data_IF_888548380235
#
_entry.id   IF_888548380235
#
_cell.length_a   1.000
_cell.length_b   1.000
_cell.length_c   1.000
_cell.angle_alpha   90.00
_cell.angle_beta   90.00
_cell.angle_gamma   90.00
#
_symmetry.space_group_name_H-M   'P 1'
#
loop_
_entity.id
_entity.type
_entity.pdbx_description
1 polymer ?
#
# COMPACT_ATOMS: atom_id res chain seq x y z
N UNK A 1 -21.54 -3.58 11.41
CA UNK A 1 -21.70 -4.46 12.72
C UNK A 1 -20.37 -4.37 12.51
N UNK A 2 -19.52 -3.95 13.98
CA UNK A 2 -18.67 -4.11 14.70
C UNK A 2 -18.14 -5.51 15.83
N UNK A 3 -17.55 -6.36 15.72
CA UNK A 3 -17.00 -7.98 16.03
C UNK A 3 -16.36 -7.59 17.54
N UNK A 4 -16.63 -8.23 18.42
CA UNK A 4 -15.98 -8.53 19.66
C UNK A 4 -15.85 -9.97 19.90
N UNK A 5 -14.50 -10.51 20.03
CA UNK A 5 -14.04 -11.87 20.41
C UNK A 5 -13.50 -11.88 21.33
N UNK A 6 -14.35 -12.59 22.26
CA UNK A 6 -13.68 -12.77 23.84
C UNK A 6 -12.97 -14.03 23.95
N UNK A 7 -11.89 -14.46 24.43
CA UNK A 7 -10.59 -15.11 24.67
C UNK A 7 -10.09 -14.80 25.74
N UNK A 8 -9.95 -16.24 26.19
CA UNK A 8 -9.03 -16.62 27.48
C UNK A 8 -8.06 -16.43 27.48
N UNK A 9 -7.21 -16.19 28.99
CA UNK A 9 -5.73 -15.82 29.40
C UNK A 9 -4.90 -16.89 28.22
N UNK A 10 -5.44 -18.00 28.20
CA UNK A 10 -4.36 -19.06 28.06
C UNK A 10 -4.63 -19.19 26.47
N UNK A 11 -5.82 -18.72 25.84
CA UNK A 11 -5.73 -18.41 24.07
C UNK A 11 -4.84 -17.44 23.86
N UNK A 12 -5.34 -16.66 24.69
CA UNK A 12 -4.14 -15.11 24.08
C UNK A 12 -2.72 -15.51 24.43
N UNK A 13 -2.12 -16.33 25.33
CA UNK A 13 -1.20 -16.29 25.69
C UNK A 13 -0.26 -17.49 24.40
N UNK A 14 -1.26 -18.20 24.43
CA UNK A 14 -0.37 -19.61 23.46
C UNK A 14 -0.84 -18.88 21.69
N UNK A 15 -1.03 -18.01 21.20
CA UNK A 15 -1.33 -17.39 19.71
C UNK A 15 -0.47 -16.25 19.81
N UNK A 16 -0.11 -15.46 21.51
CA UNK A 16 0.34 -13.88 20.92
C UNK A 16 1.72 -14.24 20.01
N UNK A 17 2.40 -15.16 20.42
CA UNK A 17 3.72 -15.39 19.50
C UNK A 17 3.67 -15.32 17.75
N UNK A 18 2.53 -16.09 17.43
CA UNK A 18 2.06 -16.11 16.52
C UNK A 18 1.26 -14.65 15.58
N UNK A 19 0.33 -13.96 16.13
CA UNK A 19 -0.57 -13.03 15.83
C UNK A 19 0.59 -11.55 15.56
N UNK A 20 1.47 -11.99 16.76
CA UNK A 20 2.57 -10.44 16.55
C UNK A 20 3.74 -10.66 14.96
N UNK A 21 3.36 -11.82 14.88
CA UNK A 21 4.25 -12.22 13.01
C UNK A 21 3.21 -12.08 11.91
N UNK A 22 2.19 -13.53 12.20
CA UNK A 22 1.30 -13.42 11.67
C UNK A 22 0.18 -11.74 11.29
N UNK A 23 -0.08 -11.44 12.19
CA UNK A 23 -0.96 -10.18 11.96
C UNK A 23 -2.45 -10.52 11.75
N UNK A 24 -2.66 -11.62 11.98
CA UNK A 24 -3.62 -12.80 11.55
C UNK A 24 -4.45 -13.55 12.59
N UNK A 25 -5.21 -13.48 12.95
CA UNK A 25 -6.89 -14.46 13.41
C UNK A 25 -7.53 -14.89 12.97
N UNK A 26 -8.04 -16.12 12.98
CA UNK A 26 -8.90 -16.92 12.62
C UNK A 26 -9.59 -17.44 13.87
N UNK A 27 -11.59 -16.98 14.15
CA UNK A 27 -12.28 -17.46 15.36
C UNK A 27 -13.27 -17.71 14.35
N UNK A 28 -13.56 -18.86 14.99
CA UNK A 28 -15.08 -19.93 14.80
C UNK A 28 -16.14 -19.17 15.47
N UNK A 29 -17.36 -19.10 14.91
CA UNK A 29 -18.58 -17.96 15.66
C UNK A 29 -19.73 -18.89 16.17
N UNK A 30 -20.20 -18.30 17.56
CA UNK A 30 -21.06 -18.88 17.86
C UNK A 30 -22.15 -19.39 16.68
N UNK A 31 -22.69 -21.07 16.67
CA UNK A 31 -23.97 -20.85 16.19
C UNK A 31 -24.97 -20.15 16.31
N UNK A 32 -26.00 -19.53 15.12
CA UNK A 32 -26.73 -18.41 14.97
C UNK A 32 -26.58 -17.26 15.12
N UNK A 33 -24.84 -16.63 15.27
CA UNK A 33 -24.69 -15.24 15.28
C UNK A 33 -25.23 -15.09 13.60
N UNK A 34 -25.45 -13.69 13.48
CA UNK A 34 -26.06 -13.12 12.45
C UNK A 34 -24.63 -12.58 12.04
N UNK A 35 -24.24 -12.93 10.68
CA UNK A 35 -22.81 -11.75 9.84
C UNK A 35 -23.73 -11.46 8.64
N UNK A 36 -24.82 -11.31 8.50
CA UNK A 36 -25.38 -10.87 7.00
C UNK A 36 -25.35 -9.14 6.54
N UNK A 37 -25.13 -8.65 8.16
CA UNK A 37 -24.28 -6.73 7.89
C UNK A 37 -23.25 -7.00 7.64
N UNK A 38 -23.22 -6.09 6.80
CA UNK A 38 -21.49 -6.12 6.36
C UNK A 38 -21.05 -4.50 6.80
N UNK A 39 -21.60 -4.00 7.71
CA UNK A 39 -21.26 -2.30 8.11
C UNK A 39 -19.53 -2.44 8.34
N UNK A 40 -19.35 -2.33 9.67
CA UNK A 40 -17.74 -1.34 10.16
C UNK A 40 -17.01 -2.77 9.61
N UNK A 41 -17.23 -3.71 10.26
CA UNK A 41 -16.24 -5.21 9.79
C UNK A 41 -14.49 -4.86 10.84
N UNK A 42 -15.14 -3.76 11.86
CA UNK A 42 -13.70 -4.10 12.78
C UNK A 42 -13.81 -5.24 13.59
N UNK A 43 -13.41 -5.63 13.78
CA UNK A 43 -12.92 -6.51 15.61
C UNK A 43 -12.18 -6.26 16.12
N UNK A 44 -12.29 -6.41 17.70
CA UNK A 44 -11.70 -6.14 19.38
C UNK A 44 -11.53 -7.38 19.34
N UNK A 45 -10.34 -7.83 19.95
CA UNK A 45 -9.77 -8.96 20.59
C UNK A 45 -9.86 -8.61 22.06
N UNK A 46 -10.53 -9.22 23.06
CA UNK A 46 -10.75 -8.80 24.07
C UNK A 46 -10.42 -10.49 25.08
N UNK A 47 -9.17 -9.75 25.75
CA UNK A 47 -8.93 -11.23 26.62
C UNK A 47 -10.08 -11.00 28.15
N UNK A 48 -10.17 -12.36 28.53
CA UNK A 48 -10.98 -12.28 29.84
C UNK A 48 -10.26 -12.75 31.18
N UNK A 49 -9.64 -11.90 31.92
CA UNK A 49 -8.92 -12.08 32.86
C UNK A 49 -9.49 -12.38 34.35
N UNK A 50 -10.67 -12.40 34.22
CA UNK A 50 -11.73 -12.45 35.74
C UNK A 50 -11.50 -13.68 36.18
N UNK A 51 -11.16 -14.50 35.62
CA UNK A 51 -10.97 -16.17 35.63
C UNK A 51 -9.95 -16.66 36.17
N UNK A 52 -9.09 -15.80 36.28
CA UNK A 52 -7.80 -15.95 37.02
C UNK A 52 -7.52 -15.74 38.16
N UNK A 53 -7.70 -16.35 39.75
CA UNK A 53 -6.89 -16.71 40.75
C UNK A 53 -5.48 -16.92 40.79
N UNK A 54 -4.53 -15.63 41.48
CA UNK A 54 -3.74 -15.36 41.65
C UNK A 54 -2.36 -15.86 41.42
N UNK A 55 -2.14 -15.61 40.09
CA UNK A 55 -0.53 -15.22 39.24
C UNK A 55 -0.28 -13.89 38.41
N UNK A 56 0.62 -14.12 38.87
CA UNK A 56 1.47 -12.61 38.47
C UNK A 56 2.21 -13.06 36.91
N UNK A 57 1.30 -12.63 35.60
CA UNK A 57 2.36 -12.80 34.90
C UNK A 57 2.98 -12.27 33.99
N UNK A 58 3.78 -12.58 33.54
CA UNK A 58 5.34 -11.96 32.60
C UNK A 58 5.17 -10.85 32.62
N UNK A 59 3.93 -10.52 31.73
CA UNK A 59 3.38 -8.88 31.47
C UNK A 59 2.41 -7.87 32.02
N UNK A 60 3.03 -7.98 33.09
CA UNK A 60 2.37 -6.80 34.25
C UNK A 60 1.21 -6.54 34.36
N UNK A 61 0.18 -7.21 33.74
CA UNK A 61 -1.13 -7.07 33.42
C UNK A 61 -1.81 -7.69 35.34
N UNK A 62 -1.63 -7.27 36.12
CA UNK A 62 -2.12 -7.54 37.41
C UNK A 62 -4.06 -7.67 37.65
N UNK A 63 -4.78 -6.72 37.18
CA UNK A 63 -5.66 -6.53 36.85
C UNK A 63 -7.28 -7.30 36.65
N UNK A 64 -7.58 -7.70 37.87
CA UNK A 64 -8.60 -8.30 37.42
C UNK A 64 -9.78 -7.54 36.19
N UNK A 65 -10.19 -8.48 35.17
CA UNK A 65 -11.14 -7.58 34.40
C UNK A 65 -11.00 -8.03 32.88
N UNK A 66 -11.83 -7.56 31.69
CA UNK A 66 -11.98 -7.94 30.46
C UNK A 66 -10.83 -6.58 30.08
N UNK A 67 -9.93 -6.86 29.02
CA UNK A 67 -8.90 -5.89 28.66
C UNK A 67 -9.58 -5.90 26.52
N UNK A 68 -9.44 -4.93 26.06
CA UNK A 68 -9.02 -5.07 24.37
C UNK A 68 -7.50 -4.73 24.14
N UNK A 69 -7.31 -5.77 23.74
CA UNK A 69 -5.70 -6.36 23.61
C UNK A 69 -5.36 -5.92 22.22
N UNK A 70 -6.48 -6.07 21.45
CA UNK A 70 -5.68 -6.09 19.87
C UNK A 70 -7.45 -5.21 18.79
N UNK A 71 -6.85 -4.79 18.07
CA UNK A 71 -8.03 -4.75 16.80
C UNK A 71 -7.52 -4.84 15.75
N UNK A 72 -8.81 -5.37 14.52
CA UNK A 72 -8.41 -5.77 13.43
C UNK A 72 -9.69 -6.09 12.58
N UNK A 73 -9.53 -6.35 11.35
CA UNK A 73 -10.37 -6.35 10.29
C UNK A 73 -10.97 -7.30 10.12
N UNK A 74 -12.47 -7.83 9.85
CA UNK A 74 -12.67 -9.21 9.05
C UNK A 74 -12.77 -8.99 7.82
N UNK A 75 -12.09 -9.61 7.10
CA UNK A 75 -11.83 -9.60 5.47
C UNK A 75 -12.53 -10.20 5.25
N UNK A 76 -12.81 -11.99 5.97
CA UNK A 76 -13.31 -12.85 5.42
C UNK A 76 -14.23 -13.85 6.35
N UNK A 77 -15.34 -13.73 5.66
CA UNK A 77 -16.64 -14.98 6.41
C UNK A 77 -16.68 -16.79 6.03
N UNK A 78 -15.77 -17.27 6.29
CA UNK A 78 -15.62 -18.51 6.37
C UNK A 78 -17.18 -20.04 6.55
N UNK A 79 -17.27 -20.58 6.01
CA UNK A 79 -18.21 -21.47 5.83
C UNK A 79 -17.35 -22.61 6.73
N UNK A 80 -17.25 -23.03 7.51
CA UNK A 80 -16.67 -24.41 8.26
C UNK A 80 -18.05 -25.60 8.52
N UNK A 81 -17.68 -26.48 7.48
CA UNK A 81 -18.58 -27.62 7.80
C UNK A 81 -19.48 -26.96 7.65
N UNK A 82 -21.01 -28.28 7.45
CA UNK A 82 -22.70 -27.89 6.66
C UNK A 82 -23.04 -26.20 7.55
N UNK A 83 -22.38 -25.81 8.67
CA UNK A 83 -22.89 -25.05 9.87
C UNK A 83 -22.59 -23.66 10.40
N UNK A 84 -21.16 -24.41 10.73
CA UNK A 84 -20.53 -23.36 11.33
C UNK A 84 -19.52 -22.40 10.68
N UNK A 85 -19.51 -21.02 11.38
CA UNK A 85 -19.06 -19.93 10.18
C UNK A 85 -17.49 -19.54 11.32
N UNK A 86 -17.05 -18.79 10.46
CA UNK A 86 -15.61 -18.43 11.07
C UNK A 86 -15.17 -16.81 10.56
N UNK A 87 -14.94 -15.88 11.55
CA UNK A 87 -14.49 -14.90 10.59
C UNK A 87 -12.63 -15.05 10.76
N UNK A 88 -12.29 -14.39 9.46
CA UNK A 88 -10.72 -14.00 9.73
C UNK A 88 -10.53 -12.90 9.71
N UNK A 89 -9.92 -12.28 10.74
CA UNK A 89 -9.87 -10.89 11.08
C UNK A 89 -7.93 -10.74 10.65
N UNK A 90 -7.50 -9.70 9.59
CA UNK A 90 -6.38 -9.57 8.89
C UNK A 90 -6.62 -8.23 8.18
N UNK A 91 -5.70 -7.25 8.39
CA UNK A 91 -4.81 -6.86 9.11
C UNK A 91 -4.92 -6.57 10.59
N UNK A 92 -4.54 -6.89 12.02
CA UNK A 92 -4.48 -6.91 12.85
C UNK A 92 -3.20 -6.36 13.67
N UNK A 93 -3.69 -5.37 14.91
CA UNK A 93 -2.47 -4.57 15.71
C UNK A 93 -2.90 -5.00 16.71
N UNK A 94 -1.76 -4.95 17.97
CA UNK A 94 -1.67 -4.65 19.03
C UNK A 94 -2.18 -3.47 19.40
N UNK A 95 -2.68 -2.89 20.37
CA UNK A 95 -3.14 -1.90 21.04
C UNK A 95 -2.26 -1.41 21.90
N UNK A 96 -1.21 -0.51 21.69
CA UNK A 96 0.14 0.13 22.61
C UNK A 96 -0.05 -0.47 24.21
N UNK A 97 -0.95 -0.17 24.67
CA UNK A 97 -1.57 -0.36 25.88
C UNK A 97 -3.06 -1.45 26.18
N UNK A 98 -2.92 -2.39 27.05
CA UNK A 98 -4.74 -2.95 27.39
C UNK A 98 -5.61 -1.80 27.50
N UNK A 99 -6.89 -1.71 26.94
CA UNK A 99 -7.59 -0.94 27.04
C UNK A 99 -8.69 -1.63 28.49
N UNK A 100 -8.77 -1.09 29.42
CA UNK A 100 -9.99 -2.05 30.24
C UNK A 100 -11.19 -1.61 29.67
N UNK A 101 -12.00 -2.84 30.02
CA UNK A 101 -13.40 -2.20 29.68
C UNK A 101 -14.40 -2.62 30.96
N UNK A 102 -13.79 -3.07 31.91
CA UNK A 102 -14.34 -2.93 33.11
C UNK A 102 -13.98 -1.82 34.28
N UNK A 103 -14.56 -1.99 35.17
CA UNK A 103 -14.44 -0.94 36.47
C UNK A 103 -14.86 0.46 35.91
N UNK A 104 -14.28 1.70 37.15
CA UNK A 104 -14.43 3.09 37.09
C UNK A 104 -14.00 3.17 36.18
N UNK A 105 -12.73 3.39 35.71
CA UNK A 105 -11.90 3.49 34.49
C UNK A 105 -12.29 2.81 33.17
N UNK A 106 -13.31 2.02 33.31
CA UNK A 106 -12.98 0.82 32.19
C UNK A 106 -14.21 1.77 31.05
N UNK A 107 -13.91 1.37 29.94
CA UNK A 107 -14.96 2.15 28.58
C UNK A 107 -16.63 2.05 28.87
N UNK A 108 -16.88 0.55 29.58
CA UNK A 108 -18.13 0.41 29.42
C UNK A 108 -19.07 1.17 30.59
N UNK A 109 -18.48 1.66 32.15
CA UNK A 109 -18.77 2.80 32.76
C UNK A 109 -19.01 4.02 31.98
N UNK A 110 -18.20 4.43 31.03
CA UNK A 110 -18.79 6.08 30.28
C UNK A 110 -19.77 5.86 29.15
N UNK A 111 -20.42 4.58 29.04
CA UNK A 111 -21.41 3.98 27.99
C UNK A 111 -22.62 4.35 28.16
N UNK A 112 -23.75 4.93 27.47
CA UNK A 112 -24.86 4.90 27.68
C UNK A 112 -25.70 3.81 28.26
N UNK A 113 -26.43 3.41 28.86
CA UNK A 113 -26.88 2.22 29.12
C UNK A 113 -27.27 0.93 28.11
N UNK A 114 -28.07 1.48 27.18
CA UNK A 114 -28.45 1.34 26.03
C UNK A 114 -27.22 0.74 25.23
N UNK A 115 -26.46 1.17 24.90
CA UNK A 115 -24.92 0.73 24.13
C UNK A 115 -24.89 0.05 24.83
N UNK A 116 -24.26 -0.08 26.50
CA UNK A 116 -23.15 -0.58 27.27
C UNK A 116 -24.08 -2.45 27.49
N UNK A 117 -25.54 -2.17 27.50
CA UNK A 117 -26.11 -3.43 27.49
C UNK A 117 -25.70 -4.48 26.49
N UNK A 118 -25.53 -3.59 24.87
CA UNK A 118 -25.58 -4.19 24.00
C UNK A 118 -24.00 -4.48 23.77
N UNK A 119 -23.17 -3.99 24.05
CA UNK A 119 -21.63 -3.78 24.17
C UNK A 119 -21.77 -5.78 25.27
N UNK A 120 -21.93 -5.59 26.43
CA UNK A 120 -22.01 -6.54 27.64
C UNK A 120 -22.81 -8.08 26.99
N UNK A 121 -23.80 -7.83 25.76
CA UNK A 121 -24.58 -9.02 25.81
C UNK A 121 -23.41 -9.50 24.45
N UNK A 122 -23.02 -8.68 23.71
CA UNK A 122 -21.65 -9.19 22.72
C UNK A 122 -20.48 -10.01 23.04
N UNK A 123 -20.04 -9.72 24.48
CA UNK A 123 -19.20 -9.96 25.53
C UNK A 123 -19.27 -11.26 26.19
N UNK A 124 -20.53 -11.52 26.34
CA UNK A 124 -21.23 -12.63 26.96
C UNK A 124 -20.69 -14.41 26.05
N UNK A 125 -20.15 -14.10 25.00
CA UNK A 125 -19.73 -15.37 24.22
C UNK A 125 -18.09 -15.45 24.07
N UNK A 126 -18.07 -16.11 23.44
CA UNK A 126 -16.82 -16.45 22.29
C UNK A 126 -16.42 -15.80 21.38
N UNK A 127 -17.64 -15.06 20.94
CA UNK A 127 -17.47 -14.29 19.71
C UNK A 127 -19.25 -13.70 20.04
N UNK A 128 -19.29 -11.79 19.40
CA UNK A 128 -20.53 -11.08 19.44
C UNK A 128 -20.51 -9.98 18.64
N UNK A 129 -21.01 -8.98 18.33
CA UNK A 129 -20.75 -8.34 17.50
C UNK A 129 -21.93 -7.13 18.35
N UNK A 130 -21.65 -5.66 17.36
CA UNK A 130 -21.99 -4.70 17.52
C UNK A 130 -22.58 -3.89 16.40
N UNK A 131 -24.45 -3.18 16.58
CA UNK A 131 -24.81 -2.51 15.77
C UNK A 131 -23.79 -1.53 15.45
N UNK A 132 -24.50 -0.67 14.04
CA UNK A 132 -23.57 1.24 13.85
C UNK A 132 -23.86 1.86 14.93
N UNK A 133 -24.77 2.49 15.67
CA UNK A 133 -24.96 3.17 16.73
C UNK A 133 -24.23 2.80 18.19
N UNK A 134 -24.35 1.45 18.34
CA UNK A 134 -23.40 1.28 19.42
C UNK A 134 -22.20 1.15 18.81
N UNK A 135 -21.49 0.85 17.69
CA UNK A 135 -20.23 1.39 17.38
C UNK A 135 -20.11 2.97 17.52
N UNK A 136 -20.41 4.07 17.07
CA UNK A 136 -20.39 5.09 17.70
C UNK A 136 -20.04 5.14 18.98
N UNK A 137 -20.64 5.01 19.40
CA UNK A 137 -20.81 5.52 20.83
C UNK A 137 -19.74 4.50 21.56
N UNK A 138 -19.10 3.35 21.35
CA UNK A 138 -18.03 2.77 21.66
C UNK A 138 -16.88 3.53 20.99
N UNK A 139 -16.66 3.91 19.91
CA UNK A 139 -15.25 4.64 19.22
C UNK A 139 -15.61 5.90 20.06
N UNK A 140 -16.71 6.64 20.07
CA UNK A 140 -16.47 8.16 21.19
C UNK A 140 -15.93 7.76 22.39
N UNK A 141 -15.78 7.17 23.36
CA UNK A 141 -16.11 6.23 24.39
C UNK A 141 -14.69 5.98 24.50
N UNK A 142 -14.33 5.00 23.28
CA UNK A 142 -12.46 5.09 23.41
C UNK A 142 -11.74 6.16 23.00
N UNK A 143 -12.25 6.79 21.82
CA UNK A 143 -11.22 7.98 21.34
C UNK A 143 -11.03 9.24 22.75
N UNK A 144 -11.80 9.12 23.43
CA UNK A 144 -12.04 10.05 24.69
C UNK A 144 -11.14 10.18 25.69
N UNK A 145 -10.95 8.33 25.94
CA UNK A 145 -9.95 7.97 27.02
C UNK A 145 -8.77 7.98 26.72
N UNK A 146 -8.54 7.22 25.27
CA UNK A 146 -7.23 6.42 24.37
C UNK A 146 -7.43 6.96 23.18
N UNK A 147 -7.09 8.02 22.69
CA UNK A 147 -6.52 9.33 21.73
C UNK A 147 -5.83 8.74 21.11
N UNK A 148 -4.89 7.46 21.42
CA UNK A 148 -3.84 6.84 21.23
C UNK A 148 -4.46 6.28 19.61
N UNK A 149 -5.49 5.34 20.53
CA UNK A 149 -6.26 4.55 19.32
C UNK A 149 -6.54 4.79 17.99
N UNK A 150 -7.03 6.48 17.78
CA UNK A 150 -7.37 7.13 16.84
C UNK A 150 -6.62 6.71 15.71
N UNK A 151 -5.22 6.58 15.55
CA UNK A 151 -4.77 6.53 14.57
C UNK A 151 -4.61 4.79 13.72
N UNK A 152 -4.72 3.93 14.90
CA UNK A 152 -5.52 2.57 14.37
C UNK A 152 -6.30 2.15 14.44
N UNK A 153 -7.51 2.69 14.61
CA UNK A 153 -8.84 2.65 14.01
C UNK A 153 -8.71 3.55 12.71
N UNK A 154 -8.36 4.35 12.37
CA UNK A 154 -8.60 5.32 11.36
C UNK A 154 -7.31 4.45 10.21
N UNK A 155 -6.75 3.89 10.50
CA UNK A 155 -5.68 2.91 9.56
C UNK A 155 -6.13 2.26 8.88
N UNK A 156 -7.16 1.16 10.44
CA UNK A 156 -7.78 0.31 9.82
C UNK A 156 -9.25 -0.15 9.15
N UNK A 157 -9.68 0.77 9.08
CA UNK A 157 -10.85 1.75 8.45
C UNK A 157 -10.61 2.36 6.64
N UNK A 158 -9.40 2.82 6.69
CA UNK A 158 -9.02 2.70 5.15
C UNK A 158 -8.58 1.81 4.74
N UNK A 159 -8.74 0.48 5.08
CA UNK A 159 -8.72 -0.54 4.76
C UNK A 159 -9.68 -1.36 4.44
N UNK A 160 -11.10 -1.12 4.59
CA UNK A 160 -12.15 -1.53 4.67
C UNK A 160 -12.78 -0.49 3.71
N UNK A 161 -13.14 0.49 3.78
CA UNK A 161 -13.49 1.55 2.78
C UNK A 161 -12.55 1.77 1.30
N UNK A 162 -13.26 0.39 0.60
CA UNK A 162 -12.80 0.70 -0.78
C UNK A 162 -13.23 1.86 -1.69
N UNK A 163 -12.48 2.65 -1.28
CA UNK A 163 -12.77 4.26 -2.55
C UNK A 163 -13.38 3.83 -3.90
N UNK A 164 -14.73 4.48 -4.09
CA UNK A 164 -14.58 4.34 -5.77
C UNK A 164 -14.30 5.51 -6.39
N UNK A 165 -12.96 5.49 -7.37
CA UNK A 165 -12.42 6.65 -7.93
C UNK A 165 -13.36 7.02 -9.20
N UNK A 166 -14.19 8.19 -9.12
CA UNK A 166 -14.80 8.98 -10.40
C UNK A 166 -13.91 9.03 -11.51
N UNK A 167 -14.52 8.22 -12.54
CA UNK A 167 -13.47 8.58 -13.82
C UNK A 167 -13.99 9.16 -14.77
N UNK A 168 -15.09 10.37 -14.40
CA UNK A 168 -15.22 11.53 -14.57
C UNK A 168 -14.64 12.83 -14.20
N UNK A 169 -14.01 12.30 -12.94
CA UNK A 169 -13.48 13.30 -12.38
C UNK A 169 -11.66 13.32 -12.25
N UNK A 170 -11.08 14.52 -12.77
CA UNK A 170 -9.64 14.42 -12.98
C UNK A 170 -8.15 14.14 -12.30
N UNK A 171 -8.90 14.22 -10.91
CA UNK A 171 -8.35 14.40 -9.50
C UNK A 171 -8.18 12.88 -9.42
N UNK A 172 -9.55 11.93 -9.51
CA UNK A 172 -9.89 10.84 -9.05
C UNK A 172 -9.38 9.79 -10.40
N UNK A 173 -9.22 10.33 -11.62
CA UNK A 173 -8.29 9.82 -12.60
C UNK A 173 -6.61 9.93 -12.20
N UNK A 174 -6.12 11.02 -11.92
CA UNK A 174 -4.77 11.28 -11.26
C UNK A 174 -4.49 9.97 -10.15
N UNK A 175 -5.03 10.11 -9.26
CA UNK A 175 -5.19 8.83 -8.34
C UNK A 175 -5.26 7.82 -8.37
N UNK A 176 -6.27 7.73 -9.49
CA UNK A 176 -6.03 6.03 -10.14
C UNK A 176 -4.84 5.31 -10.42
N UNK A 177 -4.16 6.34 -11.15
CA UNK A 177 -2.61 6.06 -11.80
C UNK A 177 -1.89 5.87 -10.99
N UNK A 178 -1.75 6.98 -10.12
CA UNK A 178 -0.39 7.20 -9.37
C UNK A 178 -0.89 5.96 -8.06
N UNK A 179 -1.82 5.67 -7.89
CA UNK A 179 -2.04 4.50 -7.02
C UNK A 179 -1.56 3.01 -7.41
N UNK A 180 -1.68 2.71 -9.03
CA UNK A 180 -1.11 1.84 -9.61
C UNK A 180 -0.11 1.64 -9.71
N UNK A 181 0.50 2.85 -10.03
CA UNK A 181 2.57 2.77 -10.18
C UNK A 181 3.04 2.48 -9.29
N UNK A 182 2.27 3.34 -7.62
CA UNK A 182 3.16 3.05 -6.09
C UNK A 182 3.17 1.40 -6.14
N UNK A 183 1.84 0.97 -6.09
CA UNK A 183 1.36 -0.19 -5.86
C UNK A 183 2.57 -1.03 -7.11
N UNK A 184 2.53 -1.11 -8.74
CA UNK A 184 3.73 -1.55 -9.37
C UNK A 184 5.18 -1.47 -8.88
N UNK A 185 5.63 -0.33 -8.09
CA UNK A 185 6.75 -0.28 -7.46
C UNK A 185 6.64 -1.18 -6.46
N UNK A 186 5.82 -1.52 -5.62
CA UNK A 186 5.85 -2.27 -4.31
C UNK A 186 6.16 -4.11 -5.47
N UNK A 187 5.54 -3.88 -6.44
CA UNK A 187 5.63 -5.05 -7.16
C UNK A 187 7.06 -5.60 -7.67
N UNK A 188 7.41 -4.49 -8.03
CA UNK A 188 8.84 -4.47 -8.00
C UNK A 188 10.08 -5.05 -7.50
N UNK A 189 9.57 -4.65 -5.96
CA UNK A 189 10.89 -4.23 -5.25
C UNK A 189 10.19 -5.72 -4.29
N UNK A 190 9.44 -6.44 -4.44
CA UNK A 190 9.17 -7.80 -3.84
C UNK A 190 8.07 -7.20 -2.18
N UNK A 191 8.17 -5.97 -1.78
CA UNK A 191 7.44 -5.03 -0.76
C UNK A 191 6.18 -5.59 -0.95
N UNK A 192 5.37 -6.01 0.69
CA UNK A 192 4.28 -6.21 0.66
C UNK A 192 3.22 -4.83 0.23
N UNK A 193 2.36 -5.53 -0.71
CA UNK A 193 1.39 -4.53 -1.12
C UNK A 193 0.06 -3.42 -0.47
N UNK A 194 0.41 -4.43 0.84
CA UNK A 194 -0.51 -3.84 2.23
C UNK A 194 0.39 -2.68 3.07
N UNK A 195 1.91 -2.28 2.14
CA UNK A 195 2.46 -1.46 3.41
C UNK A 195 1.75 0.04 2.35
N UNK A 196 1.22 -0.13 1.21
CA UNK A 196 0.77 1.30 0.66
C UNK A 196 -0.59 1.37 0.30
N UNK A 197 -1.59 0.25 1.32
CA UNK A 197 -3.11 -0.03 0.84
C UNK A 197 -3.83 1.07 1.93
N UNK A 198 -3.14 1.05 2.82
CA UNK A 198 -4.29 2.28 3.75
C UNK A 198 -3.96 3.62 3.55
N UNK A 199 -5.10 4.34 2.72
CA UNK A 199 -5.57 5.13 2.21
C UNK A 199 -6.34 5.95 2.32
N UNK A 200 -6.78 7.75 2.76
CA UNK A 200 -7.76 8.33 2.29
C UNK A 200 -7.30 8.93 1.01
N UNK A 201 -8.92 9.75 0.72
CA UNK A 201 -8.71 10.83 -0.37
C UNK A 201 -7.84 11.95 0.55
N UNK A 202 -6.90 12.80 -0.32
CA UNK A 202 -6.58 14.05 0.33
C UNK A 202 -7.00 15.15 0.06
N UNK A 203 -6.73 15.79 0.93
CA UNK A 203 -7.69 16.99 1.60
C UNK A 203 -7.92 18.54 0.22
N UNK A 204 -6.95 17.77 -0.61
CA UNK A 204 -6.94 19.05 -2.06
C UNK A 204 -6.38 18.24 -3.36
N UNK A 205 -7.03 18.26 -4.12
CA UNK A 205 -7.60 17.92 -5.29
C UNK A 205 -6.15 17.66 -6.09
N UNK A 206 -5.33 18.44 -5.94
CA UNK A 206 -3.92 18.55 -6.52
C UNK A 206 -2.91 18.05 -5.83
N UNK A 207 -3.52 17.79 -4.59
CA UNK A 207 -2.38 16.59 -3.59
C UNK A 207 -1.87 14.90 -3.95
N UNK A 208 -0.84 14.84 -4.42
CA UNK A 208 -0.19 13.90 -4.93
C UNK A 208 -0.96 12.93 -3.95
N UNK A 209 -1.23 11.00 -4.64
CA UNK A 209 -1.89 9.99 -4.59
C UNK A 209 -1.21 9.69 -2.64
N UNK A 210 0.18 9.89 -2.73
CA UNK A 210 1.18 9.43 -0.97
C UNK A 210 0.88 10.44 -0.10
N UNK A 211 0.09 11.53 -0.32
CA UNK A 211 -0.47 12.74 0.77
C UNK A 211 -2.02 11.89 1.35
N UNK A 212 -2.18 10.82 0.61
CA UNK A 212 -3.43 10.47 1.50
C UNK A 212 -3.32 9.22 1.92
N UNK A 213 -1.54 8.83 2.21
CA UNK A 213 -1.92 7.75 2.63
C UNK A 213 -1.67 7.35 3.74
N UNK A 214 -2.07 6.52 4.79
CA UNK A 214 -1.95 6.24 6.13
C UNK A 214 -1.12 5.33 6.71
N UNK A 215 0.05 5.83 7.90
CA UNK A 215 0.52 4.86 7.69
C UNK A 215 0.38 4.64 9.02
N UNK A 216 1.33 2.83 8.70
CA UNK A 216 0.81 2.37 9.62
C UNK A 216 1.50 2.22 11.83
N UNK A 217 0.67 2.04 12.10
CA UNK A 217 0.92 2.00 12.85
C UNK A 217 1.60 1.47 14.19
N UNK A 218 2.65 0.98 13.80
CA UNK A 218 3.41 -0.11 14.43
C UNK A 218 4.42 0.92 15.55
N UNK A 219 4.43 0.03 16.46
CA UNK A 219 5.72 0.68 17.20
C UNK A 219 6.99 0.67 17.31
N UNK A 220 7.73 -0.02 16.36
CA UNK A 220 9.08 0.48 15.86
C UNK A 220 8.79 1.11 14.66
N UNK A 221 7.98 1.43 13.63
CA UNK A 221 7.64 2.82 13.42
C UNK A 221 7.62 4.14 13.65
N UNK A 222 7.05 4.33 14.86
CA UNK A 222 7.20 5.51 16.38
C UNK A 222 8.59 5.13 16.73
N UNK A 223 9.46 4.21 17.23
CA UNK A 223 10.80 4.51 17.66
C UNK A 223 11.72 4.80 16.60
N UNK A 224 11.49 3.82 15.68
CA UNK A 224 12.54 4.22 14.38
C UNK A 224 12.25 5.60 13.64
N UNK A 225 11.18 6.19 14.02
CA UNK A 225 10.76 7.63 14.04
C UNK A 225 11.35 8.73 14.58
N UNK A 226 11.29 8.09 15.76
CA UNK A 226 11.64 8.82 17.25
C UNK A 226 13.50 9.13 17.42
N UNK A 227 13.91 7.78 17.11
CA UNK A 227 15.50 7.50 16.77
C UNK A 227 15.98 8.23 15.72
N UNK A 228 15.51 8.14 14.07
CA UNK A 228 15.71 8.93 13.16
C UNK A 228 15.77 10.48 13.18
N UNK A 229 14.34 10.63 14.28
CA UNK A 229 14.83 12.59 14.21
C UNK A 229 15.43 12.67 15.06
N UNK A 230 15.38 12.18 16.88
CA UNK A 230 16.46 12.72 17.66
C UNK A 230 18.10 12.24 17.48
N UNK A 231 18.43 11.49 16.62
CA UNK A 231 20.32 10.71 16.07
C UNK A 231 20.65 11.57 14.86
N UNK A 232 19.66 12.15 14.05
CA UNK A 232 20.10 12.63 12.43
C UNK A 232 20.30 11.56 11.59
N UNK A 233 19.34 10.37 11.67
CA UNK A 233 19.23 9.33 10.53
C UNK A 233 19.04 9.98 9.00
N UNK A 234 19.75 9.18 8.08
CA UNK A 234 19.98 9.77 6.57
C UNK A 234 18.64 10.07 6.36
N UNK A 235 18.24 11.95 6.24
CA UNK A 235 17.37 12.24 5.59
C UNK A 235 16.63 11.40 4.16
N UNK A 236 15.44 12.04 4.35
CA UNK A 236 15.48 10.84 2.43
C UNK A 236 16.18 11.76 1.55
N UNK A 237 16.43 10.39 1.00
CA UNK A 237 17.05 11.40 -0.71
C UNK A 237 16.24 12.31 -1.29
N UNK A 238 15.21 12.48 -0.76
CA UNK A 238 14.45 13.65 -2.07
C UNK A 238 13.85 14.75 -1.13
N UNK A 239 14.10 14.67 0.09
CA UNK A 239 13.78 15.85 1.34
C UNK A 239 14.11 16.79 0.70
N UNK A 240 14.97 17.02 0.14
CA UNK A 240 14.88 18.71 -0.56
C UNK A 240 13.68 19.05 -1.39
N UNK A 241 13.20 18.09 -1.98
CA UNK A 241 12.03 18.70 -2.70
C UNK A 241 10.60 18.94 -2.04
N UNK A 242 10.23 18.87 -0.84
CA UNK A 242 9.57 18.69 -0.33
C UNK A 242 9.69 19.92 0.61
N UNK A 243 10.72 21.34 0.32
CA UNK A 243 11.09 22.15 0.57
C UNK A 243 10.76 23.15 -0.90
N UNK A 244 10.14 23.11 -2.22
CA UNK A 244 10.41 23.46 -2.77
C UNK A 244 8.92 23.59 -3.17
N UNK A 245 9.21 25.22 -3.65
CA UNK A 245 7.70 26.03 -4.09
C UNK A 245 6.95 25.52 -5.21
N UNK A 246 8.01 24.78 -6.11
CA UNK A 246 7.17 24.81 -7.57
C UNK A 246 6.78 23.56 -7.77
N UNK A 247 6.74 22.75 -6.72
CA UNK A 247 6.40 21.05 -6.43
C UNK A 247 5.65 20.80 -5.55
N UNK A 248 4.64 20.27 -5.85
CA UNK A 248 4.19 19.40 -4.56
C UNK A 248 4.84 17.94 -3.94
N UNK A 249 5.58 17.92 -3.07
CA UNK A 249 6.41 16.31 -3.13
C UNK A 249 5.42 15.87 -1.33
N UNK A 250 5.55 14.56 -1.73
CA UNK A 250 5.09 13.30 -0.81
C UNK A 250 5.99 12.70 -0.58
N UNK A 251 6.36 11.58 0.54
CA UNK A 251 7.30 10.43 0.70
C UNK A 251 6.94 9.77 1.73
N UNK A 252 7.07 8.44 1.09
CA UNK A 252 7.04 7.29 2.36
C UNK A 252 7.94 6.41 1.99
N UNK A 253 8.48 5.52 3.51
CA UNK A 253 9.48 4.84 3.23
C UNK A 253 9.41 3.85 3.61
N UNK A 254 9.18 2.36 2.94
CA UNK A 254 9.28 0.68 3.41
C UNK A 254 10.77 0.54 3.86
N UNK A 255 10.91 0.05 4.89
CA UNK A 255 11.85 -1.00 5.22
C UNK A 255 10.98 -2.37 6.06
N UNK A 256 12.09 -3.51 5.46
CA UNK A 256 12.01 -4.66 6.10
C UNK A 256 13.10 -5.03 7.06
N UNK A 257 12.83 -6.29 7.41
CA UNK A 257 13.82 -6.75 8.57
C UNK A 257 14.94 -7.05 8.35
N UNK A 258 15.36 -7.06 7.00
CA UNK A 258 16.83 -7.51 6.55
C UNK A 258 17.42 -6.20 5.77
N UNK A 259 17.19 -5.11 6.21
CA UNK A 259 18.15 -3.10 5.86
C UNK A 259 17.35 -3.39 4.51
N UNK A 260 16.80 -3.99 3.48
CA UNK A 260 15.94 -3.38 2.75
C UNK A 260 15.28 -2.07 2.53
N UNK A 261 15.61 -0.93 1.78
CA UNK A 261 14.72 0.54 1.84
C UNK A 261 14.26 0.74 1.10
N UNK A 262 13.11 1.14 0.57
CA UNK A 262 12.24 1.58 -0.60
C UNK A 262 11.56 3.13 0.10
N UNK A 263 12.43 4.39 -0.54
CA UNK A 263 11.86 5.52 -0.41
C UNK A 263 10.97 5.71 -1.85
N UNK A 264 9.63 5.60 -1.37
CA UNK A 264 8.23 6.14 -2.36
C UNK A 264 7.82 7.44 -2.65
N UNK A 265 8.26 8.06 -3.58
CA UNK A 265 8.14 9.81 -3.82
C UNK A 265 7.23 9.89 -4.82
N UNK A 266 6.17 10.67 -4.64
CA UNK A 266 5.07 11.37 -5.34
C UNK A 266 5.56 12.82 -5.60
N UNK A 267 5.58 13.25 -6.92
CA UNK A 267 5.82 14.51 -7.15
C UNK A 267 5.01 15.03 -8.10
N UNK A 268 4.12 16.40 -8.13
CA UNK A 268 3.46 16.80 -9.02
C UNK A 268 3.49 18.49 -8.90
N UNK A 269 4.07 18.91 -10.18
CA UNK A 269 4.23 20.40 -10.53
C UNK A 269 2.88 21.11 -11.11
N UNK A 270 1.89 20.48 -11.34
CA UNK A 270 1.00 21.15 -11.84
C UNK A 270 -0.35 21.26 -11.35
N UNK A 271 -1.41 21.88 -11.14
CA UNK A 271 -2.72 21.44 -11.22
C UNK A 271 -2.99 20.36 -11.95
N UNK A 272 -4.56 19.55 -11.25
CA UNK A 272 -4.62 18.24 -12.05
C UNK A 272 -5.47 18.67 -13.26
N UNK A 273 -5.99 19.61 -13.54
CA UNK A 273 -6.81 19.84 -14.82
C UNK A 273 -5.47 19.80 -16.51
N UNK A 274 -4.85 19.91 -15.93
CA UNK A 274 -3.29 20.70 -16.75
C UNK A 274 -2.25 19.32 -16.68
N UNK A 275 -2.39 18.14 -16.18
CA UNK A 275 -2.14 16.73 -16.19
C UNK A 275 -2.00 16.08 -17.04
N UNK A 276 -0.71 15.65 -17.77
CA UNK A 276 -0.49 14.68 -18.64
C UNK A 276 -0.56 13.70 -18.72
N UNK A 277 -0.30 12.88 -17.58
CA UNK A 277 -0.39 11.20 -16.68
C UNK A 277 0.56 11.30 -15.75
N UNK A 278 0.89 10.19 -15.54
CA UNK A 278 1.67 9.48 -14.36
C UNK A 278 2.89 9.04 -15.02
N UNK A 279 4.11 9.40 -14.55
CA UNK A 279 5.03 8.46 -14.70
C UNK A 279 5.62 7.69 -13.22
N UNK A 280 5.35 6.57 -13.73
CA UNK A 280 6.16 5.43 -13.01
C UNK A 280 7.79 5.29 -13.17
N UNK A 281 8.38 5.52 -12.15
CA UNK A 281 10.13 6.14 -12.40
C UNK A 281 10.95 4.84 -10.88
N UNK A 282 11.62 3.49 -11.32
CA UNK A 282 12.04 2.43 -10.31
C UNK A 282 13.64 2.88 -10.30
N UNK A 283 14.18 3.11 -9.33
CA UNK A 283 16.10 3.23 -9.18
C UNK A 283 16.53 2.11 -8.14
N UNK A 284 17.48 1.01 -8.88
CA UNK A 284 17.99 0.38 -7.84
C UNK A 284 19.09 0.72 -7.54
N UNK A 285 19.43 1.29 -6.44
CA UNK A 285 20.80 1.78 -6.26
C UNK A 285 21.83 0.81 -6.31
N UNK A 286 21.83 -0.03 -5.68
CA UNK A 286 23.24 -1.31 -5.66
C UNK A 286 23.05 -1.81 -7.03
N UNK A 287 22.34 -1.25 -8.40
CA UNK A 287 22.64 -1.70 -9.64
C UNK A 287 22.97 -0.60 -10.63
N UNK A 288 23.04 0.43 -10.27
CA UNK A 288 22.26 1.66 -10.94
C UNK A 288 21.30 1.41 -12.12
N UNK A 289 20.49 1.18 -11.71
CA UNK A 289 19.18 0.47 -12.87
C UNK A 289 18.45 0.89 -12.95
N UNK A 290 18.24 1.63 -13.57
CA UNK A 290 16.42 2.96 -13.78
C UNK A 290 15.59 2.33 -14.91
N UNK A 291 14.42 2.06 -14.33
CA UNK A 291 13.29 1.57 -15.10
C UNK A 291 12.35 2.56 -15.07
N UNK A 292 11.65 3.10 -16.69
CA UNK A 292 10.71 4.11 -16.31
C UNK A 292 8.79 3.68 -16.87
N UNK A 293 8.13 3.60 -16.37
CA UNK A 293 6.73 3.52 -16.84
C UNK A 293 6.17 4.38 -17.15
N UNK A 294 6.00 4.73 -18.76
CA UNK A 294 4.69 5.98 -18.61
C UNK A 294 3.80 5.95 -18.59
N UNK A 295 2.48 6.11 -18.04
CA UNK A 295 1.03 5.92 -18.17
C UNK A 295 0.03 6.25 -19.05
N UNK A 296 -0.78 5.27 -19.81
CA UNK A 296 -1.78 6.03 -20.50
C UNK A 296 -3.32 4.64 -20.69
N UNK A 297 -3.91 5.85 -20.44
CA UNK A 297 -5.53 5.50 -20.28
C UNK A 297 -6.12 4.98 -21.40
N UNK A 298 -6.71 3.47 -21.67
CA UNK A 298 -7.16 3.11 -22.66
C UNK A 298 -8.93 3.67 -22.78
N UNK A 299 -9.33 3.81 -23.93
CA UNK A 299 -10.65 4.18 -23.60
C UNK A 299 -11.62 3.35 -23.81
N UNK A 300 -12.85 3.89 -23.05
CA UNK A 300 -14.05 2.94 -22.94
C UNK A 300 -15.15 2.93 -23.93
N UNK A 301 -15.47 2.42 -24.93
CA UNK A 301 -15.93 1.00 -24.76
C UNK A 301 -14.61 -0.26 -25.32
N UNK A 302 -13.95 0.51 -26.23
CA UNK A 302 -13.44 -0.37 -26.80
C UNK A 302 -12.06 -0.83 -26.77
N UNK A 303 -11.39 -0.34 -25.45
CA UNK A 303 -9.84 -0.17 -25.18
C UNK A 303 -8.75 -0.19 -25.45
N UNK A 304 -8.90 0.68 -26.53
CA UNK A 304 -8.17 1.44 -27.49
C UNK A 304 -7.30 2.60 -26.97
N UNK A 305 -6.40 3.09 -27.59
CA UNK A 305 -5.46 4.15 -27.26
C UNK A 305 -4.93 4.74 -28.60
N UNK A 306 -5.85 6.18 -29.17
CA UNK A 306 -5.05 6.60 -31.10
C UNK A 306 -3.73 7.53 -30.36
N UNK A 307 -2.74 7.09 -31.16
CA UNK A 307 -1.80 7.54 -30.59
C UNK A 307 -1.92 8.97 -31.85
N UNK A 308 -1.11 9.82 -30.60
CA UNK A 308 -1.33 11.23 -31.26
C UNK A 308 0.27 11.68 -31.12
N UNK A 309 0.58 13.11 -31.60
CA UNK A 309 1.45 13.80 -31.84
C UNK A 309 2.32 14.10 -30.27
N UNK A 310 1.16 14.42 -29.08
CA UNK A 310 1.91 13.83 -27.95
C UNK A 310 2.84 12.92 -27.37
N UNK A 311 1.83 11.63 -28.08
CA UNK A 311 2.54 10.36 -27.52
C UNK A 311 4.04 10.15 -28.27
N UNK A 312 3.87 10.59 -29.70
CA UNK A 312 5.26 10.45 -30.55
C UNK A 312 6.46 11.50 -30.00
N UNK A 313 6.22 12.66 -29.56
CA UNK A 313 6.90 13.28 -28.73
C UNK A 313 7.37 12.76 -27.79
N UNK A 314 6.77 12.35 -26.94
CA UNK A 314 7.20 11.50 -25.45
C UNK A 314 7.65 10.70 -25.61
N UNK A 315 7.61 9.43 -26.80
CA UNK A 315 8.30 8.63 -27.07
C UNK A 315 9.76 8.80 -27.33
N UNK A 316 10.20 10.02 -28.32
CA UNK A 316 11.14 10.63 -28.72
C UNK A 316 11.90 11.10 -27.35
N UNK A 317 11.20 11.23 -26.08
CA UNK A 317 12.42 12.22 -25.09
C UNK A 317 12.66 10.94 -24.17
N UNK A 318 11.28 9.80 -24.13
CA UNK A 318 11.53 8.41 -23.16
C UNK A 318 12.80 7.57 -24.14
N UNK A 319 13.18 8.07 -25.32
CA UNK A 319 14.24 7.39 -25.87
C UNK A 319 16.00 7.86 -25.59
N UNK A 320 16.15 9.47 -25.54
CA UNK A 320 16.73 9.98 -24.95
C UNK A 320 17.11 9.29 -23.49
N UNK A 321 16.39 9.17 -22.68
CA UNK A 321 16.80 8.48 -21.47
C UNK A 321 17.35 7.26 -21.65
N UNK A 322 16.66 6.49 -22.09
CA UNK A 322 17.62 5.12 -22.44
C UNK A 322 18.92 5.03 -23.46
N UNK A 323 19.33 6.43 -23.87
CA UNK A 323 20.89 6.45 -24.03
C UNK A 323 21.38 6.77 -23.04
N UNK A 324 21.12 7.20 -21.62
CA UNK A 324 21.78 7.18 -20.57
C UNK A 324 22.36 5.50 -19.92
N UNK A 325 22.05 4.33 -20.66
CA UNK A 325 22.53 3.53 -20.66
C UNK A 325 23.82 3.37 -20.91
N UNK A 326 24.63 3.17 -19.97
CA UNK A 326 26.12 2.26 -20.09
C UNK A 326 25.91 0.94 -20.78
N UNK A 327 27.25 0.35 -21.48
CA UNK A 327 27.33 -0.97 -21.68
C UNK A 327 27.72 -1.95 -20.58
N UNK A 328 27.15 -2.73 -20.31
CA UNK A 328 27.35 -3.86 -19.25
C UNK A 328 29.30 -4.33 -19.49
N UNK A 329 30.13 -3.94 -18.04
CA UNK A 329 31.37 -3.89 -17.80
C UNK A 329 31.31 -5.41 -16.59
N UNK A 330 30.13 -6.14 -16.76
CA UNK A 330 29.95 -7.07 -15.95
C UNK A 330 28.69 -7.98 -16.03
N UNK A 331 29.23 -9.25 -15.67
CA UNK A 331 27.84 -10.06 -15.77
C UNK A 331 26.59 -9.88 -15.16
N UNK A 332 26.60 -9.28 -14.08
CA UNK A 332 25.21 -9.00 -13.42
C UNK A 332 24.53 -7.57 -14.20
N UNK A 333 25.37 -6.43 -14.37
CA UNK A 333 25.25 -6.13 -15.62
C UNK A 333 24.35 -6.06 -16.96
N UNK A 334 24.51 -7.22 -17.05
CA UNK A 334 23.97 -7.73 -18.65
C UNK A 334 22.61 -7.58 -18.23
N UNK A 335 21.84 -7.34 -18.81
CA UNK A 335 20.47 -7.19 -19.81
C UNK A 335 19.86 -8.20 -20.93
N UNK A 336 18.53 -8.76 -21.04
CA UNK A 336 17.57 -9.30 -21.80
C UNK A 336 17.28 -8.53 -22.65
N UNK A 337 17.40 -7.36 -22.35
CA UNK A 337 16.84 -5.92 -23.07
C UNK A 337 17.40 -4.87 -22.87
N UNK A 338 18.17 -3.90 -23.73
CA UNK A 338 18.80 -2.61 -23.32
C UNK A 338 17.48 -1.76 -22.93
N UNK A 339 15.81 -2.25 -23.56
CA UNK A 339 14.85 -0.88 -23.07
C UNK A 339 14.95 -0.50 -21.80
N UNK A 340 14.84 0.44 -21.17
CA UNK A 340 14.68 0.97 -19.82
C UNK A 340 13.01 1.78 -19.84
N UNK A 341 12.51 1.80 -21.23
CA UNK A 341 11.11 2.60 -20.78
C UNK A 341 10.64 1.99 -21.52
N UNK A 342 9.11 2.02 -20.64
CA UNK A 342 8.04 1.20 -20.84
C UNK A 342 6.83 1.98 -21.29
N UNK A 343 5.48 1.75 -21.93
CA UNK A 343 4.59 2.49 -22.01
C UNK A 343 3.68 1.15 -21.23
N UNK A 344 2.72 1.96 -20.11
CA UNK A 344 1.48 1.24 -19.82
C UNK A 344 -0.20 1.46 -20.45
N UNK A 345 -0.28 0.84 -20.95
CA UNK A 345 -1.57 0.95 -21.20
C UNK A 345 -3.04 0.31 -20.98
N UNK A 346 -3.25 1.02 -19.69
CA UNK A 346 -3.95 0.19 -18.73
C UNK A 346 -5.55 0.79 -18.56
N UNK A 347 -6.55 0.05 -17.99
CA UNK A 347 -8.02 0.36 -17.77
C UNK A 347 -8.50 -0.12 -16.88
N UNK A 348 -9.20 1.07 -16.14
CA UNK A 348 -9.46 0.35 -14.61
C UNK A 348 -11.41 0.59 -14.38
N UNK A 349 -11.96 -0.48 -13.89
CA UNK A 349 -13.30 -0.77 -14.05
C UNK A 349 -14.17 0.36 -13.21
N UNK A 350 -14.89 1.20 -14.62
CA UNK A 350 -16.03 2.18 -13.64
C UNK A 350 -16.54 1.89 -12.48
N UNK A 351 -16.62 2.65 -11.63
CA UNK A 351 -17.24 2.20 -10.23
C UNK A 351 -16.92 1.11 -9.61
N UNK A 352 -15.73 0.16 -9.80
CA UNK A 352 -14.81 -0.45 -8.97
C UNK A 352 -14.22 -0.28 -7.80
N UNK A 353 -14.78 -0.70 -6.18
CA UNK A 353 -14.06 -0.71 -5.77
C UNK A 353 -12.71 -0.97 -5.50
N UNK A 354 -12.08 0.08 -5.07
CA UNK A 354 -10.63 0.30 -5.08
C UNK A 354 -9.72 -0.63 -4.56
N UNK A 355 -9.08 -2.04 -5.97
CA UNK A 355 -8.81 -3.13 -5.41
C UNK A 355 -7.49 -3.04 -5.05
N UNK A 356 -6.72 -4.18 -4.27
CA UNK A 356 -5.27 -4.24 -3.88
C UNK A 356 -4.80 -4.49 -5.74
N UNK A 357 -5.45 -4.94 -6.74
CA UNK A 357 -4.84 -5.81 -7.62
C UNK A 357 -4.75 -4.86 -8.97
N UNK A 358 -3.49 -4.72 -9.66
CA UNK A 358 -2.81 -3.73 -10.61
C UNK A 358 -3.93 -3.90 -11.75
N UNK A 359 -4.09 -2.13 -11.82
CA UNK A 359 -4.78 -2.41 -12.93
C UNK A 359 -4.46 -3.06 -14.63
N UNK A 360 -5.27 -3.68 -14.90
CA UNK A 360 -4.89 -4.54 -16.21
C UNK A 360 -4.56 -3.68 -17.33
N UNK A 361 -3.81 -4.17 -17.78
CA UNK A 361 -2.98 -3.45 -19.20
C UNK A 361 -1.98 -3.92 -19.62
N UNK A 362 -1.28 -3.19 -20.76
CA UNK A 362 -0.44 -3.77 -21.81
C UNK A 362 0.76 -2.70 -21.50
N UNK A 363 2.04 -3.37 -20.61
CA UNK A 363 3.12 -3.08 -20.73
C UNK A 363 4.07 -3.58 -21.91
N UNK A 364 3.96 -2.36 -22.42
CA UNK A 364 4.98 -2.65 -24.30
C UNK A 364 6.31 -1.46 -23.77
N UNK A 365 7.22 -2.85 -24.18
CA UNK A 365 8.72 -1.51 -24.00
C UNK A 365 8.62 -0.89 -25.54
N UNK A 366 9.62 0.61 -25.07
CA UNK A 366 9.57 1.52 -25.93
C UNK A 366 10.02 1.21 -27.47
N UNK A 367 10.78 0.31 -27.43
CA UNK A 367 11.65 -0.32 -29.09
C UNK A 367 10.51 -0.92 -30.05
N UNK A 368 9.72 -2.08 -28.61
CA UNK A 368 8.46 -2.46 -29.42
C UNK A 368 7.47 -1.83 -29.36
N UNK A 369 7.11 -0.56 -29.16
CA UNK A 369 6.20 0.36 -29.72
C UNK A 369 6.33 1.02 -30.69
N UNK A 370 7.60 1.24 -31.32
CA UNK A 370 7.94 1.57 -32.57
C UNK A 370 7.98 0.89 -33.63
N UNK A 371 8.36 -0.46 -33.26
CA UNK A 371 7.91 -1.23 -34.09
C UNK A 371 6.55 -1.32 -34.63
N UNK A 372 6.39 -1.76 -33.78
CA UNK A 372 4.52 -1.31 -33.89
C UNK A 372 3.83 0.09 -34.61
N UNK A 373 4.08 0.69 -34.90
CA UNK A 373 3.92 2.00 -35.47
C UNK A 373 4.46 2.03 -36.88
N UNK A 374 5.06 1.34 -37.35
CA UNK A 374 5.39 0.84 -37.98
C UNK A 374 4.89 0.05 -39.09
N UNK A 375 4.33 -1.00 -38.33
CA UNK A 375 3.59 -2.21 -38.73
C UNK A 375 2.03 -1.61 -38.84
N UNK A 376 1.09 -2.33 -40.18
CA UNK A 376 -0.06 -2.40 -40.41
C UNK A 376 -1.05 -2.71 -39.35
N UNK A 377 -0.64 -3.65 -38.69
CA UNK A 377 -1.67 -4.51 -37.78
C UNK A 377 -1.61 -3.03 -36.32
N UNK A 378 -1.33 -1.73 -36.18
CA UNK A 378 -1.94 -0.63 -35.43
C UNK A 378 -2.98 0.16 -36.74
N UNK A 379 -3.03 -0.05 -37.73
CA UNK A 379 -3.53 1.01 -39.00
C UNK A 379 -5.33 0.71 -38.29
N UNK A 380 -5.57 2.13 -37.89
CA UNK A 380 -6.93 1.72 -38.00
C UNK A 380 -7.60 2.42 -38.94
N UNK A 381 -9.00 2.34 -39.04
CA UNK A 381 -10.15 2.68 -40.12
C UNK A 381 -9.97 4.22 -40.66
N UNK A 382 -9.30 4.99 -39.80
CA UNK A 382 -9.06 6.15 -40.62
C UNK A 382 -7.40 6.38 -40.90
N UNK A 383 -7.20 5.70 -41.10
CA UNK A 383 -5.25 5.83 -41.07
C UNK A 383 -4.55 5.91 -40.22
N UNK A 384 -5.41 6.44 -38.81
CA UNK A 384 -4.34 6.75 -37.78
C UNK A 384 -3.93 5.23 -36.98
N UNK A 385 -2.88 5.40 -35.83
CA UNK A 385 -2.15 4.64 -35.25
C UNK A 385 -3.22 4.14 -34.40
N UNK A 386 -3.71 3.31 -33.70
CA UNK A 386 -3.73 2.47 -32.54
C UNK A 386 -3.38 1.56 -32.01
N UNK A 387 -2.94 1.44 -30.64
CA UNK A 387 -2.85 0.46 -29.49
C UNK A 387 -4.19 0.17 -28.67
N UNK A 388 -3.99 -1.08 -28.71
CA UNK A 388 -5.39 -2.14 -28.28
C UNK A 388 -4.17 -3.64 -28.06
N UNK A 389 -5.47 -4.63 -27.05
CA UNK A 389 -5.17 -6.02 -26.79
C UNK A 389 -5.15 -6.48 -27.98
N UNK A 390 -5.63 -6.28 -29.20
CA UNK A 390 -5.97 -7.53 -30.09
C UNK A 390 -4.73 -7.21 -31.26
N UNK A 391 -4.41 -5.85 -31.15
CA UNK A 391 -3.16 -5.21 -32.56
C UNK A 391 -1.77 -5.27 -31.63
N UNK A 392 -1.43 -5.19 -30.44
CA UNK A 392 0.03 -4.91 -29.91
C UNK A 392 -0.24 -6.60 -29.22
N UNK A 393 -0.09 -7.57 -30.06
CA UNK A 393 -0.20 -9.11 -29.55
C UNK A 393 0.89 -9.29 -28.29
N UNK A 394 2.20 -8.78 -28.75
CA UNK A 394 3.40 -9.17 -27.87
C UNK A 394 3.34 -8.30 -26.70
N UNK A 395 2.53 -8.16 -26.08
CA UNK A 395 2.52 -6.88 -24.84
C UNK A 395 3.40 -7.61 -23.56
N UNK A 396 3.31 -7.37 -22.42
CA UNK A 396 3.93 -8.02 -21.11
C UNK A 396 2.51 -7.66 -20.05
N UNK A 397 2.31 -8.63 -19.26
CA UNK A 397 1.40 -8.46 -18.08
C UNK A 397 2.18 -7.83 -16.93
N UNK A 398 1.17 -7.09 -16.00
CA UNK A 398 2.06 -6.59 -14.68
C UNK A 398 2.91 -7.82 -14.25
N UNK A 399 2.49 -9.10 -14.06
CA UNK A 399 3.34 -9.95 -13.42
C UNK A 399 4.52 -10.00 -14.46
N UNK A 400 4.79 -10.29 -15.50
CA UNK A 400 5.87 -10.35 -16.78
C UNK A 400 6.78 -9.29 -16.42
N UNK A 401 6.57 -8.09 -16.40
CA UNK A 401 7.06 -6.88 -16.18
C UNK A 401 7.69 -6.91 -14.77
N UNK A 402 6.84 -7.57 -13.91
CA UNK A 402 7.33 -7.11 -12.60
C UNK A 402 8.40 -8.06 -12.55
N UNK A 403 8.26 -9.10 -12.55
CA UNK A 403 9.54 -10.39 -12.90
C UNK A 403 10.50 -9.61 -13.27
N UNK A 404 10.88 -9.30 -14.89
CA UNK A 404 11.48 -8.76 -15.41
C UNK A 404 12.49 -7.58 -14.66
N UNK A 405 11.97 -6.68 -14.39
CA UNK A 405 12.40 -5.72 -13.27
C UNK A 405 13.03 -6.26 -11.97
N UNK A 406 12.29 -6.72 -11.20
CA UNK A 406 13.01 -7.53 -9.89
C UNK A 406 14.26 -8.30 -10.51
N UNK A 407 14.01 -8.75 -11.57
CA UNK A 407 15.27 -9.85 -11.58
C UNK A 407 16.72 -9.10 -12.51
N UNK A 408 16.39 -7.92 -12.95
CA UNK A 408 17.22 -6.90 -13.25
C UNK A 408 17.54 -6.98 -14.78
N UNK A 409 16.67 -7.61 -15.76
CA UNK A 409 16.43 -7.80 -16.59
C UNK A 409 16.19 -6.84 -17.70
N UNK A 410 16.21 -5.74 -17.52
CA UNK A 410 15.07 -4.81 -18.41
C UNK A 410 16.00 -3.61 -17.13
N UNK A 411 15.49 -2.46 -17.70
CA UNK A 411 16.50 -1.00 -17.22
C UNK A 411 18.22 -0.73 -18.07
N UNK A 412 18.17 0.04 -17.58
CA UNK A 412 19.76 0.53 -17.59
C UNK A 412 20.21 0.36 -16.92
N UNK A 413 22.09 0.60 -17.35
CA UNK A 413 23.18 -0.16 -16.75
C UNK A 413 24.14 1.41 -16.37
N UNK A 414 24.53 1.87 -15.76
CA UNK A 414 25.40 3.00 -14.79
C UNK A 414 24.69 4.04 -14.97
N UNK A 415 23.51 4.25 -14.51
CA UNK A 415 23.09 5.27 -14.63
C UNK A 415 23.00 5.92 -12.94
N UNK A 416 23.25 7.12 -12.86
CA UNK A 416 23.63 7.92 -11.71
C UNK A 416 21.99 8.14 -10.74
N UNK A 417 22.31 8.17 -9.90
CA UNK A 417 21.43 9.02 -8.93
C UNK A 417 20.98 10.56 -9.30
N UNK A 418 21.82 11.36 -9.48
CA UNK A 418 21.60 12.68 -9.59
C UNK A 418 20.88 12.56 -11.35
N UNK A 419 21.15 11.62 -12.24
CA UNK A 419 20.55 11.73 -13.84
C UNK A 419 18.98 11.38 -13.39
N UNK A 420 18.77 10.34 -12.24
CA UNK A 420 17.26 10.21 -11.73
C UNK A 420 16.68 11.26 -11.61
N UNK A 421 17.07 12.26 -10.29
CA UNK A 421 16.74 12.85 -9.67
C UNK A 421 16.31 14.60 -10.88
N UNK A 422 17.52 15.28 -11.92
CA UNK A 422 16.54 16.08 -12.65
C UNK A 422 16.20 15.83 -13.65
N UNK A 423 16.17 14.17 -14.09
CA UNK A 423 14.86 13.59 -14.79
C UNK A 423 13.28 13.78 -14.29
N UNK A 424 13.30 13.10 -12.99
CA UNK A 424 12.54 13.29 -12.20
C UNK A 424 11.40 14.08 -12.10
N UNK A 425 12.52 15.58 -11.64
CA UNK A 425 11.88 17.12 -11.21
C UNK A 425 11.36 17.52 -12.90
N UNK A 426 12.09 17.19 -13.75
CA UNK A 426 11.43 17.42 -15.19
C UNK A 426 10.46 17.07 -15.89
N UNK A 427 10.24 15.82 -15.71
CA UNK A 427 9.14 15.18 -16.20
C UNK A 427 8.09 15.75 -15.12
N UNK A 428 8.57 16.16 -14.29
CA UNK A 428 7.19 16.47 -12.96
C UNK A 428 6.96 18.38 -13.42
N UNK A 429 7.66 18.97 -13.87
CA UNK A 429 7.42 20.91 -14.49
C UNK A 429 7.27 20.22 -15.70
N UNK A 430 6.71 19.33 -16.41
CA UNK A 430 6.42 18.92 -17.98
C UNK A 430 4.69 18.71 -17.81
N UNK A 431 4.49 18.38 -16.80
CA UNK A 431 2.94 18.45 -15.98
C UNK A 431 2.78 16.90 -15.98
N UNK A 432 3.69 16.16 -15.72
CA UNK A 432 3.24 14.65 -14.98
C UNK A 432 3.40 14.93 -13.98
N UNK A 433 2.37 13.33 -13.50
CA UNK A 433 2.94 13.09 -11.97
C UNK A 433 3.88 11.96 -11.89
N UNK A 434 4.77 12.31 -10.92
CA UNK A 434 6.14 11.46 -10.98
C UNK A 434 6.15 10.51 -9.75
N UNK A 435 6.07 8.68 -9.75
CA UNK A 435 5.76 8.27 -8.69
C UNK A 435 7.42 7.71 -8.86
N UNK A 436 8.38 7.21 -8.08
CA UNK A 436 9.36 7.38 -8.23
C UNK A 436 9.61 6.62 -6.90
N UNK A 437 10.26 5.38 -7.15
CA UNK A 437 10.68 4.14 -6.19
C UNK A 437 12.35 3.77 -6.16
N UNK A 438 13.20 4.75 -4.83
CA UNK A 438 14.51 4.46 -4.80
C UNK A 438 14.66 3.41 -3.74
N UNK A 439 15.06 2.09 -4.18
CA UNK A 439 15.51 0.87 -3.40
C UNK A 439 16.79 0.94 -3.37
N UNK A 440 17.33 0.54 -1.80
CA UNK A 440 18.81 0.81 -1.35
C UNK A 440 18.47 -0.66 -0.44
N UNK A 441 19.81 -1.04 -0.46
CA UNK A 441 19.98 -2.40 0.51
C UNK A 441 21.86 -2.94 0.38
N UNK A 442 22.02 -3.54 0.96
CA UNK A 442 23.41 -4.07 1.30
C UNK A 442 23.05 -5.30 0.59
N UNK A 443 22.67 -5.97 0.06
CA UNK A 443 22.65 -6.93 -0.79
C UNK A 443 23.10 -6.88 -1.86
N UNK A 444 24.40 -7.68 -2.13
CA UNK A 444 25.21 -8.18 -3.51
C UNK A 444 24.15 -8.92 -4.25
N UNK A 445 24.16 -8.73 -5.48
CA UNK A 445 23.21 -8.91 -6.92
C UNK A 445 23.43 -10.84 -6.76
N UNK A 446 24.18 -11.29 -6.41
CA UNK A 446 24.20 -12.57 -6.17
C UNK A 446 22.67 -13.10 -4.83
N UNK A 447 22.75 -12.36 -3.88
CA UNK A 447 21.98 -12.42 -2.69
C UNK A 447 20.71 -11.93 -3.39
N UNK A 448 20.13 -11.41 -3.88
CA UNK A 448 19.43 -10.61 -4.46
C UNK A 448 18.57 -11.80 -5.60
N UNK A 449 19.48 -12.44 -6.36
CA UNK A 449 19.12 -13.33 -7.31
C UNK A 449 18.47 -14.49 -6.83
N UNK A 450 19.10 -15.04 -5.36
CA UNK A 450 18.90 -15.98 -4.19
C UNK A 450 17.49 -15.38 -3.82
N UNK A 451 17.26 -14.76 -3.09
CA UNK A 451 16.32 -14.16 -2.33
C UNK A 451 14.95 -14.07 -3.33
N UNK A 452 14.72 -13.44 -4.99
CA UNK A 452 13.63 -13.41 -6.15
C UNK A 452 13.81 -14.94 -6.51
N UNK A 453 14.26 -15.91 -6.73
CA UNK A 453 14.20 -17.02 -6.93
C UNK A 453 13.81 -17.56 -6.02
N UNK A 454 14.06 -17.98 -4.56
CA UNK A 454 13.60 -18.35 -3.21
C UNK A 454 12.30 -18.27 -3.15
N UNK A 455 11.12 -18.76 -3.95
CA UNK A 455 9.97 -18.54 -3.90
C UNK A 455 9.10 -19.85 -2.89
N UNK A 456 10.13 -19.54 -1.92
CA UNK A 456 9.44 -20.06 -0.59
C UNK A 456 8.96 -19.25 0.23
N UNK A 457 7.32 -19.42 0.02
CA UNK A 457 6.36 -18.75 1.00
C UNK A 457 6.17 -18.97 2.56
N UNK A 458 7.47 -18.92 3.01
CA UNK A 458 7.68 -19.27 4.13
C UNK A 458 7.80 -17.86 5.75
N UNK A 459 8.17 -16.61 4.84
CA UNK A 459 7.87 -15.71 5.99
C UNK A 459 8.10 -14.55 4.82
N UNK A 460 6.88 -13.92 4.82
CA UNK A 460 6.70 -12.63 4.33
C UNK A 460 7.82 -11.52 5.23
N UNK A 461 8.69 -10.97 4.57
CA UNK A 461 9.34 -9.80 5.72
C UNK A 461 8.45 -8.95 6.58
N UNK A 462 8.78 -8.52 7.44
CA UNK A 462 8.35 -7.66 8.83
C UNK A 462 8.57 -6.71 7.18
N UNK A 463 7.58 -5.44 7.53
CA UNK A 463 7.95 -4.27 6.49
C UNK A 463 7.23 -2.84 7.40
N UNK A 464 8.45 -2.28 8.03
CA UNK A 464 8.16 -1.28 8.73
C UNK A 464 7.64 0.32 7.94
N UNK A 465 6.36 0.77 7.70
CA UNK A 465 6.20 1.74 6.62
C UNK A 465 5.75 3.13 7.37
N UNK A 466 6.39 4.10 6.70
CA UNK A 466 6.20 5.82 7.97
C UNK A 466 6.07 6.53 6.93
N UNK A 467 5.46 7.84 7.11
CA UNK A 467 6.17 8.83 6.31
C UNK A 467 7.25 10.11 7.16
N UNK A 468 8.47 10.31 6.72
CA UNK A 468 9.68 10.85 7.70
C UNK A 468 8.77 12.49 7.32
N UNK A 469 8.90 13.39 8.58
CA UNK A 469 8.31 14.36 8.70
C UNK A 469 8.48 15.37 7.67
N UNK A 470 8.40 16.28 7.80
CA UNK A 470 8.75 17.48 6.59
C UNK A 470 9.77 17.81 7.93
N UNK A 471 10.90 18.60 7.22
CA UNK A 471 12.01 19.26 7.78
C UNK A 471 11.88 20.82 8.43
N UNK A 472 10.12 20.80 8.50
CA UNK A 472 9.55 22.41 9.21
C UNK A 472 9.45 22.55 10.73
N UNK A 473 10.18 21.65 11.34
CA UNK A 473 9.74 21.70 12.61
C UNK A 473 10.99 21.50 13.72
N UNK A 474 11.66 22.32 13.39
CA UNK A 474 12.78 23.25 14.69
C UNK A 474 12.82 24.81 14.25
#
# INVERSE_FOLDING_TARGET
>A
MTYIVTLTPDQVADNEGDWLVSERFTKALPTGLDTSDTGTRLAFLVGDYRARSGAIGRNGLAEHGRFITWMGLVQRINTVGPVDRSITIEPMRRCPKPVPLDGPDGILASLPSIHRAHVEQALSGSAGHCGTTTWHALREALLRRHPELARYIDWLLAHLNALVFNVEDAADCAWQEQKDAAQSLTRVTDFPHSALSAWGRPASRDEPYLAGLIPDPVENSLIDHDVRVGLGGEAPLFDDWRQRSDVRCDIHVLEDSAGRRLEVVNVNATPVESRLGTDMIYYHHPTHSFVLVQYKRLEFPYKEYRVNKELLDQMDRLEQVSRLSSKPASSHEWRLSPDACFLKFAHWRNGAASSTELAHGLYIPLSYARVLLEDDCTLGPRGGRIFSYERAVSYLVGAEFAELVKLGRVGTVGTSVEQLRDFGLQRAREGYSVMLGFETSDETPRERAVRVRSRSAKKRPKVNSYSPPTSQQQ
#
